data_IF_520568902360
#
_entry.id   IF_520568902360
#
_cell.length_a   1.000
_cell.length_b   1.000
_cell.length_c   1.000
_cell.angle_alpha   90.00
_cell.angle_beta   90.00
_cell.angle_gamma   90.00
#
_symmetry.space_group_name_H-M   'P 1'
#
loop_
_entity.id
_entity.type
_entity.pdbx_description
1 polymer ?
#
# COMPACT_ATOMS: atom_id res chain seq x y z
N UNK A 1 10.48 32.07 -18.14
CA UNK A 1 11.24 31.49 -17.19
C UNK A 1 9.62 30.92 -16.24
N UNK A 2 9.61 29.11 -16.56
CA UNK A 2 7.57 28.98 -15.86
C UNK A 2 7.88 27.69 -16.20
N UNK A 3 8.91 26.73 -16.57
CA UNK A 3 8.69 25.69 -16.57
C UNK A 3 9.21 25.03 -15.06
N UNK A 4 9.34 25.25 -14.15
CA UNK A 4 10.37 24.55 -13.37
C UNK A 4 8.45 24.63 -12.07
N UNK A 5 7.67 24.70 -12.47
CA UNK A 5 6.89 25.21 -11.24
C UNK A 5 5.66 23.59 -11.01
N UNK A 6 5.67 22.76 -12.09
CA UNK A 6 5.12 22.18 -12.48
C UNK A 6 5.42 20.30 -12.39
N UNK A 7 6.63 20.34 -12.22
CA UNK A 7 7.61 18.65 -11.95
C UNK A 7 8.26 18.64 -10.71
N UNK A 8 7.18 19.47 -9.20
CA UNK A 8 7.49 18.51 -8.69
C UNK A 8 6.06 18.05 -7.99
N UNK A 9 5.53 18.40 -8.08
CA UNK A 9 4.27 17.26 -7.34
C UNK A 9 4.56 15.86 -8.19
N UNK A 10 4.71 16.00 -9.25
CA UNK A 10 4.92 14.63 -9.84
C UNK A 10 6.12 13.55 -9.70
N UNK A 11 6.66 13.78 -8.34
CA UNK A 11 7.83 13.01 -8.25
C UNK A 11 8.01 12.15 -6.63
N UNK A 12 6.42 11.78 -5.87
CA UNK A 12 6.69 11.23 -4.97
C UNK A 12 7.26 9.84 -5.67
N UNK A 13 7.93 9.67 -6.57
CA UNK A 13 8.21 8.29 -7.07
C UNK A 13 9.86 8.10 -8.27
N UNK A 14 10.70 9.37 -7.84
CA UNK A 14 11.84 8.82 -8.38
C UNK A 14 12.78 8.97 -7.14
N UNK A 15 13.08 8.20 -6.14
CA UNK A 15 14.22 8.00 -5.50
C UNK A 15 14.83 6.13 -5.23
N UNK A 16 15.72 5.39 -5.82
CA UNK A 16 16.20 4.31 -5.22
C UNK A 16 16.17 4.45 -3.48
N UNK A 17 14.78 3.13 -3.55
CA UNK A 17 14.59 2.85 -2.48
C UNK A 17 13.94 1.42 -2.48
N UNK A 18 14.43 0.62 -2.51
CA UNK A 18 13.74 -1.05 -2.35
C UNK A 18 13.02 -1.55 -3.20
N UNK A 19 14.13 -2.19 -4.70
CA UNK A 19 14.15 -3.21 -5.05
C UNK A 19 13.14 -4.66 -4.09
N UNK A 20 11.67 -4.69 -4.42
CA UNK A 20 11.42 -5.54 -3.47
C UNK A 20 9.68 -4.75 -3.01
N UNK A 21 8.52 -5.47 -3.00
CA UNK A 21 7.48 -5.35 -2.50
C UNK A 21 6.40 -4.25 -2.63
N UNK A 22 5.15 -4.24 -2.94
CA UNK A 22 4.08 -3.85 -2.24
C UNK A 22 3.24 -2.56 -3.40
N UNK A 23 3.34 -3.02 -4.71
CA UNK A 23 2.20 -1.93 -5.34
C UNK A 23 0.76 -2.97 -5.23
N UNK A 24 -0.59 -2.28 -5.34
CA UNK A 24 -1.99 -2.47 -4.57
C UNK A 24 -1.88 -3.90 -4.35
N UNK A 25 -2.32 -4.24 -2.87
CA UNK A 25 -2.28 -6.00 -2.91
C UNK A 25 -3.83 -6.22 -2.31
N UNK A 26 -3.94 -7.23 -2.59
CA UNK A 26 -5.06 -7.36 -1.34
C UNK A 26 -4.34 -8.29 -0.70
N UNK A 27 -5.32 -7.70 0.93
CA UNK A 27 -4.77 -8.58 2.24
C UNK A 27 -6.07 -9.67 2.82
N UNK A 28 -5.48 -10.75 3.28
CA UNK A 28 -6.42 -11.41 4.05
C UNK A 28 -6.15 -11.54 5.35
N UNK A 29 -6.91 -11.06 6.32
CA UNK A 29 -6.87 -11.30 7.90
C UNK A 29 -7.93 -12.15 8.05
N UNK A 30 -7.09 -13.19 8.48
CA UNK A 30 -7.95 -14.37 10.04
C UNK A 30 -7.96 -13.78 11.28
N UNK A 31 -9.07 -13.87 11.73
CA UNK A 31 -8.38 -13.59 13.23
C UNK A 31 -8.95 -14.79 14.06
N UNK A 32 -7.81 -15.05 14.59
CA UNK A 32 -7.88 -16.46 15.90
C UNK A 32 -7.76 -15.58 17.36
N UNK A 33 -8.17 -16.57 18.33
CA UNK A 33 -8.15 -16.23 19.80
C UNK A 33 -6.23 -16.40 20.10
N UNK A 34 -5.29 -17.02 19.38
CA UNK A 34 -4.09 -16.67 19.70
C UNK A 34 -3.16 -16.30 17.93
N UNK A 35 -1.91 -16.37 18.19
CA UNK A 35 -1.36 -17.15 16.84
C UNK A 35 -0.72 -18.21 17.12
N UNK A 36 -1.23 -19.20 16.14
CA UNK A 36 -0.66 -20.55 15.58
C UNK A 36 0.69 -21.04 16.23
N UNK A 37 0.72 -21.56 16.60
CA UNK A 37 2.69 -22.54 16.44
C UNK A 37 2.64 -23.31 15.58
N UNK A 38 3.86 -23.46 15.30
CA UNK A 38 4.62 -24.20 14.06
C UNK A 38 3.49 -25.77 13.98
N UNK A 39 3.02 -25.90 12.87
CA UNK A 39 2.61 -27.56 12.83
C UNK A 39 1.27 -27.09 13.20
N UNK A 40 0.19 -26.30 13.81
CA UNK A 40 -0.70 -26.09 14.40
C UNK A 40 -1.83 -25.62 13.73
N UNK A 41 -3.25 -26.27 13.53
CA UNK A 41 -4.78 -25.81 13.32
C UNK A 41 -5.69 -24.82 13.83
N UNK A 42 -6.06 -23.76 13.63
CA UNK A 42 -7.23 -23.22 14.47
C UNK A 42 -7.84 -23.05 13.77
N UNK A 43 -9.45 -23.10 14.51
CA UNK A 43 -10.33 -22.25 13.73
C UNK A 43 -10.21 -20.93 13.90
N UNK A 44 -10.84 -19.96 12.70
CA UNK A 44 -10.68 -18.19 13.20
C UNK A 44 -12.28 -18.36 12.93
N UNK A 45 -12.58 -16.94 14.26
CA UNK A 45 -13.68 -16.74 14.66
C UNK A 45 -14.46 -15.94 13.08
N UNK A 46 -13.06 -15.49 12.28
CA UNK A 46 -13.34 -14.24 11.20
C UNK A 46 -12.53 -14.37 10.24
N UNK A 47 -13.24 -13.69 8.94
CA UNK A 47 -12.07 -13.59 7.85
C UNK A 47 -12.80 -12.29 6.88
N UNK A 48 -11.56 -11.79 6.96
CA UNK A 48 -11.70 -9.91 6.28
C UNK A 48 -10.77 -10.32 5.15
N UNK A 49 -11.18 -9.59 3.78
CA UNK A 49 -10.26 -9.23 2.72
C UNK A 49 -10.19 -7.40 3.12
N UNK A 50 -9.10 -7.02 2.26
CA UNK A 50 -8.69 -5.65 1.73
C UNK A 50 -8.26 -5.08 1.26
N UNK A 51 -7.87 -4.25 1.13
CA UNK A 51 -7.06 -3.63 0.02
C UNK A 51 -5.64 -3.09 0.56
N UNK A 52 -4.38 -3.43 0.55
CA UNK A 52 -3.09 -2.60 1.14
C UNK A 52 -2.55 -2.32 0.24
N UNK A 53 -1.21 -2.64 0.25
CA UNK A 53 0.23 -2.26 -0.57
C UNK A 53 0.76 -0.73 0.12
N UNK A 54 1.85 -0.80 -0.05
CA UNK A 54 2.71 0.28 0.43
C UNK A 54 2.38 1.67 -0.04
N UNK A 55 2.61 1.13 -1.84
CA UNK A 55 2.43 2.45 -2.37
C UNK A 55 0.99 2.84 -3.29
N UNK A 56 0.01 2.01 -2.54
CA UNK A 56 -0.90 2.08 -2.90
C UNK A 56 -2.27 3.27 -1.54
N UNK A 57 -1.32 2.63 -0.49
CA UNK A 57 -1.73 3.37 0.49
C UNK A 57 -1.15 4.89 1.19
N UNK A 58 0.01 4.90 0.08
CA UNK A 58 1.18 6.25 -0.11
C UNK A 58 -0.13 7.45 -0.82
N UNK A 59 -0.60 6.91 -1.81
CA UNK A 59 -0.65 7.25 -3.08
C UNK A 59 -2.16 7.84 -2.70
N UNK A 60 -2.92 7.39 -1.95
CA UNK A 60 -4.34 7.56 -1.32
C UNK A 60 -4.40 8.35 -0.34
N UNK A 61 -3.26 8.11 0.74
CA UNK A 61 -2.68 9.76 1.75
C UNK A 61 -2.25 11.17 0.96
N UNK A 62 -1.59 10.72 0.21
CA UNK A 62 -1.45 11.95 -0.80
C UNK A 62 -2.23 12.57 -1.49
N UNK A 63 -3.34 11.48 -2.00
CA UNK A 63 -4.30 12.14 -2.48
C UNK A 63 -5.75 13.02 -1.55
N UNK A 64 -5.37 13.25 -0.31
CA UNK A 64 -6.11 12.83 0.62
C UNK A 64 -5.80 13.93 1.32
N UNK A 65 -4.41 14.57 1.37
CA UNK A 65 -3.48 15.71 1.84
C UNK A 65 -4.27 16.83 0.89
N UNK A 66 -4.61 16.55 -0.45
CA UNK A 66 -4.92 17.38 -1.51
C UNK A 66 -3.59 17.43 -2.14
N UNK A 67 -2.88 16.56 -2.50
CA UNK A 67 -1.37 16.53 -3.59
C UNK A 67 -2.52 16.06 -4.89
N UNK A 68 -2.12 16.17 -6.09
CA UNK A 68 -2.44 15.73 -7.45
C UNK A 68 -1.66 14.25 -7.71
N UNK A 69 -2.49 13.71 -7.80
CA UNK A 69 -1.65 11.80 -7.76
C UNK A 69 -2.01 11.35 -8.87
N UNK A 70 -1.87 10.22 -9.17
CA UNK A 70 -2.08 8.92 -10.18
C UNK A 70 -1.29 7.82 -9.74
N UNK A 71 -2.16 6.91 -9.56
CA UNK A 71 -1.87 5.61 -9.26
C UNK A 71 -1.63 5.03 -10.47
N UNK A 72 -0.29 3.99 -10.95
CA UNK A 72 0.00 3.35 -11.82
C UNK A 72 0.04 1.98 -11.39
N UNK A 73 -0.48 1.07 -12.35
CA UNK A 73 -0.73 -0.54 -11.85
C UNK A 73 -0.39 -1.36 -13.02
N UNK A 74 -0.04 -2.45 -12.73
CA UNK A 74 -0.51 -3.73 -13.87
C UNK A 74 -1.19 -4.36 -13.35
#
# INVERSE_FOLDING_TARGET
MGFVKFLLHMLCCESEAQYGFNFCTIFCCSYVSRLPKAGETLHGSKFSMGFGGKGANQCIMAARLGCDTAMVAK
#
